data_IF_867999471750
#
_entry.id   IF_867999471750
#
_cell.length_a   1.000
_cell.length_b   1.000
_cell.length_c   1.000
_cell.angle_alpha   90.00
_cell.angle_beta   90.00
_cell.angle_gamma   90.00
#
_symmetry.space_group_name_H-M   'P 1'
#
loop_
_entity.id
_entity.type
_entity.pdbx_description
1 polymer ?
#
# COMPACT_ATOMS: atom_id res chain seq x y z
N UNK A 1 1.57 -18.35 29.60
CA UNK A 1 2.38 -16.85 29.25
C UNK A 1 2.90 -17.15 27.82
N UNK A 2 2.92 -17.09 27.10
CA UNK A 2 4.00 -16.78 25.85
C UNK A 2 4.47 -15.62 25.78
N UNK A 3 5.90 -15.53 25.31
CA UNK A 3 7.06 -14.85 25.52
C UNK A 3 7.35 -15.07 24.25
N UNK A 4 7.16 -13.45 23.45
CA UNK A 4 7.63 -13.55 21.89
C UNK A 4 8.64 -12.46 21.85
N UNK A 5 9.36 -12.15 20.77
CA UNK A 5 10.48 -11.25 20.49
C UNK A 5 9.71 -10.23 19.82
N UNK A 6 8.93 -10.22 18.94
CA UNK A 6 8.18 -9.48 17.92
C UNK A 6 6.63 -9.79 17.99
N UNK A 7 6.00 -9.00 18.53
CA UNK A 7 4.27 -9.40 17.91
C UNK A 7 3.66 -8.02 17.39
N UNK A 8 3.11 -9.17 16.00
CA UNK A 8 2.47 -7.98 14.74
C UNK A 8 1.55 -8.50 15.07
N UNK A 9 0.79 -7.23 14.91
CA UNK A 9 -1.21 -7.00 15.40
C UNK A 9 -1.42 -5.92 13.88
N UNK A 10 -1.95 -6.88 13.38
CA UNK A 10 -2.54 -7.17 12.19
C UNK A 10 -1.90 -8.13 10.94
N UNK A 11 -2.51 -9.00 10.44
CA UNK A 11 -1.95 -9.71 9.41
C UNK A 11 -2.42 -9.64 7.72
N UNK A 12 -3.20 -8.59 7.71
CA UNK A 12 -3.42 -8.01 6.36
C UNK A 12 -1.91 -7.84 5.60
N UNK A 13 -1.69 -7.81 4.39
CA UNK A 13 -0.58 -7.60 3.62
C UNK A 13 0.69 -6.91 4.17
N UNK A 14 0.73 -6.05 4.79
CA UNK A 14 1.85 -5.44 5.28
C UNK A 14 2.03 -6.17 6.28
N UNK A 15 1.31 -6.27 7.53
CA UNK A 15 1.83 -6.98 8.65
C UNK A 15 2.07 -8.55 8.12
N UNK A 16 1.55 -9.08 7.17
CA UNK A 16 1.94 -10.61 6.86
C UNK A 16 3.52 -10.36 6.38
N UNK A 17 3.55 -9.73 5.36
CA UNK A 17 4.78 -8.70 4.54
C UNK A 17 5.97 -9.14 5.89
N UNK A 18 5.97 -8.16 6.81
CA UNK A 18 6.93 -8.23 7.88
C UNK A 18 7.26 -9.63 8.71
N UNK A 19 5.93 -10.29 8.73
CA UNK A 19 6.01 -11.78 9.55
C UNK A 19 6.95 -12.45 8.77
N UNK A 20 6.75 -12.64 6.99
CA UNK A 20 7.47 -13.43 6.28
C UNK A 20 8.35 -12.75 5.86
N UNK A 21 9.47 -11.47 6.21
CA UNK A 21 10.62 -11.22 6.17
C UNK A 21 11.09 -11.20 6.91
N UNK A 22 10.63 -11.86 8.79
CA UNK A 22 11.08 -12.09 9.87
C UNK A 22 11.11 -14.12 9.68
N UNK A 23 10.73 -14.54 8.65
CA UNK A 23 10.72 -16.10 8.91
C UNK A 23 12.48 -16.04 8.72
N UNK A 24 13.02 -17.32 9.68
CA UNK A 24 14.49 -17.99 9.02
C UNK A 24 15.66 -16.84 9.76
N UNK A 25 15.27 -15.81 10.64
CA UNK A 25 16.09 -15.03 10.90
C UNK A 25 16.45 -15.11 12.81
N UNK A 26 15.65 -16.07 13.41
CA UNK A 26 15.98 -16.55 14.96
C UNK A 26 14.69 -15.93 15.44
N UNK A 27 13.98 -15.09 15.29
CA UNK A 27 13.59 -13.90 15.77
C UNK A 27 11.91 -14.93 16.40
N UNK A 28 11.54 -14.80 17.33
CA UNK A 28 10.69 -15.59 18.32
C UNK A 28 9.33 -14.47 17.45
N UNK A 29 8.48 -15.13 16.71
CA UNK A 29 7.53 -14.06 15.82
C UNK A 29 6.03 -14.71 16.40
N UNK A 30 5.07 -13.58 17.12
CA UNK A 30 3.69 -14.17 16.90
C UNK A 30 2.66 -12.50 16.47
N UNK A 31 2.04 -13.32 15.02
CA UNK A 31 1.04 -12.60 14.35
C UNK A 31 -0.17 -12.72 14.92
N UNK A 32 -1.30 -12.18 15.18
CA UNK A 32 -2.33 -11.78 15.61
C UNK A 32 -3.42 -11.39 14.68
N UNK A 33 -4.42 -11.99 14.31
CA UNK A 33 -5.38 -11.42 13.10
C UNK A 33 -6.55 -12.01 13.32
N UNK A 34 -7.32 -10.55 13.37
CA UNK A 34 -8.65 -10.32 13.67
C UNK A 34 -9.80 -11.68 12.43
N UNK A 35 -9.26 -11.45 11.05
CA UNK A 35 -9.93 -12.00 10.65
C UNK A 35 -9.27 -13.18 9.87
N UNK A 36 -10.01 -14.43 9.61
CA UNK A 36 -9.39 -15.89 8.66
C UNK A 36 -9.12 -15.43 7.04
N UNK A 37 -7.95 -15.26 7.09
CA UNK A 37 -7.43 -15.45 5.38
C UNK A 37 -8.71 -16.18 4.69
N UNK A 38 -8.72 -15.85 3.83
CA UNK A 38 -10.11 -16.29 2.91
C UNK A 38 -11.37 -16.19 3.24
N UNK A 39 -11.67 -15.80 4.33
CA UNK A 39 -13.01 -15.01 5.00
C UNK A 39 -13.56 -13.80 3.88
N UNK A 40 -14.97 -14.47 3.62
CA UNK A 40 -15.60 -12.95 2.31
C UNK A 40 -15.84 -11.17 3.59
N UNK A 41 -15.15 -11.62 4.60
CA UNK A 41 -15.69 -10.57 5.29
C UNK A 41 -13.75 -9.82 5.39
N UNK A 42 -12.57 -10.70 5.11
CA UNK A 42 -11.55 -10.31 5.49
C UNK A 42 -10.77 -9.04 4.19
N UNK A 43 -11.02 -7.41 4.96
CA UNK A 43 -11.24 -6.27 4.13
C UNK A 43 -9.75 -6.31 3.50
N UNK A 44 -8.48 -6.81 4.06
CA UNK A 44 -7.21 -6.58 3.18
C UNK A 44 -7.01 -7.26 1.95
N UNK A 45 -7.47 -8.60 1.46
CA UNK A 45 -7.40 -9.41 0.34
C UNK A 45 -9.24 -10.08 -0.36
N UNK A 46 -9.66 -8.57 -0.43
CA UNK A 46 -10.96 -9.04 -1.35
C UNK A 46 -10.59 -8.56 -3.19
N UNK A 47 -11.79 -8.65 -3.67
CA UNK A 47 -11.54 -8.73 -5.32
C UNK A 47 -10.56 -7.08 -5.93
N UNK A 48 -10.36 -6.13 -4.71
CA UNK A 48 -9.94 -5.24 -5.48
C UNK A 48 -7.99 -5.62 -4.94
N UNK A 49 -7.62 -4.55 -6.47
CA UNK A 49 -6.33 -4.91 -6.89
C UNK A 49 -5.38 -3.49 -5.96
N UNK A 50 -3.94 -4.22 -6.45
CA UNK A 50 -3.10 -2.85 -5.78
C UNK A 50 -1.94 -2.81 -7.02
N UNK A 51 -1.79 -1.82 -7.38
CA UNK A 51 -0.82 -1.25 -8.18
C UNK A 51 0.42 -1.59 -7.30
N UNK A 52 1.50 -2.02 -7.30
CA UNK A 52 2.17 -2.77 -7.28
C UNK A 52 3.89 -1.87 -8.37
N UNK A 53 4.61 -0.76 -7.34
CA UNK A 53 6.17 -0.79 -7.92
C UNK A 53 6.98 -1.30 -7.96
N UNK A 54 7.82 -0.91 -8.81
CA UNK A 54 9.02 -2.02 -9.09
C UNK A 54 9.89 -2.24 -7.62
N UNK A 55 10.22 -1.65 -6.93
CA UNK A 55 10.35 -1.90 -5.82
C UNK A 55 9.60 -3.02 -4.95
N UNK A 56 8.30 -2.86 -4.94
CA UNK A 56 7.55 -3.74 -3.87
C UNK A 56 7.35 -4.86 -4.57
N UNK A 57 7.49 -4.98 -6.30
CA UNK A 57 7.73 -6.56 -6.80
C UNK A 57 9.15 -7.20 -6.54
N UNK A 58 10.27 -6.55 -6.25
CA UNK A 58 11.42 -7.26 -6.28
C UNK A 58 11.28 -7.31 -4.16
N UNK A 59 10.68 -6.35 -3.18
CA UNK A 59 10.47 -7.04 -1.92
C UNK A 59 9.67 -8.28 -1.96
N UNK A 60 8.59 -8.08 -2.94
CA UNK A 60 7.85 -9.73 -2.62
C UNK A 60 8.69 -11.07 -3.28
N UNK A 61 9.37 -10.96 -4.50
CA UNK A 61 10.50 -11.79 -4.90
C UNK A 61 11.51 -12.45 -3.79
N UNK A 62 12.27 -11.29 -2.98
CA UNK A 62 13.10 -11.25 -1.74
C UNK A 62 12.08 -12.04 -0.21
N UNK A 63 11.15 -12.29 -0.90
CA UNK A 63 10.11 -12.73 0.63
C UNK A 63 9.39 -14.18 0.00
N UNK A 64 10.17 -14.63 -1.61
CA UNK A 64 10.25 -15.67 -1.84
C UNK A 64 8.44 -16.05 -2.35
N UNK A 65 7.67 -14.66 -2.35
CA UNK A 65 6.17 -15.02 -2.86
C UNK A 65 5.88 -14.55 -3.88
N UNK A 66 6.81 -14.28 -5.07
CA UNK A 66 6.07 -13.43 -6.06
C UNK A 66 5.75 -14.41 -7.33
N UNK A 67 6.49 -15.65 -7.23
CA UNK A 67 5.91 -16.47 -8.34
C UNK A 67 5.08 -17.11 -7.96
N UNK A 68 4.00 -17.08 -7.10
CA UNK A 68 2.53 -17.61 -6.72
C UNK A 68 1.63 -16.11 -7.22
N UNK A 69 2.00 -15.27 -7.34
CA UNK A 69 0.97 -14.12 -7.91
C UNK A 69 1.20 -13.68 -8.95
N UNK A 70 2.57 -14.31 -9.91
CA UNK A 70 2.77 -13.29 -11.32
C UNK A 70 2.28 -13.80 -12.52
N UNK A 71 1.29 -15.27 -12.22
CA UNK A 71 0.45 -15.61 -13.06
C UNK A 71 -1.02 -14.03 -13.15
N UNK A 72 -1.29 -14.19 -12.21
CA UNK A 72 -2.09 -12.68 -12.19
C UNK A 72 -1.59 -11.56 -11.79
N UNK A 73 -0.66 -10.74 -12.23
CA UNK A 73 0.04 -9.56 -12.48
C UNK A 73 0.18 -9.32 -13.69
N UNK A 74 -0.65 -7.85 -13.60
CA UNK A 74 -0.90 -7.06 -14.75
C UNK A 74 0.25 -6.42 -15.80
N UNK A 75 1.17 -6.07 -16.15
CA UNK A 75 2.15 -5.30 -16.25
C UNK A 75 1.59 -3.75 -16.87
N UNK A 76 2.22 -2.76 -15.91
CA UNK A 76 2.27 -1.25 -16.59
C UNK A 76 3.18 -0.71 -16.74
N UNK A 77 3.07 -1.00 -18.95
CA UNK A 77 3.76 -0.91 -19.46
C UNK A 77 3.72 1.22 -19.73
N UNK A 78 2.82 1.57 -19.59
CA UNK A 78 2.58 2.92 -19.44
C UNK A 78 1.89 3.58 -18.53
N UNK A 79 2.34 5.09 -18.16
CA UNK A 79 1.11 5.81 -17.68
C UNK A 79 0.78 7.06 -18.29
N UNK A 80 -0.55 7.45 -18.77
CA UNK A 80 -1.33 8.24 -19.16
C UNK A 80 -1.69 9.15 -18.15
N UNK A 81 -1.26 10.96 -17.98
CA UNK A 81 -2.17 11.39 -17.03
C UNK A 81 -2.76 12.52 -17.92
N UNK A 82 -3.57 12.86 -17.71
CA UNK A 82 -4.58 13.77 -18.27
C UNK A 82 -5.64 14.51 -17.50
N UNK A 83 -6.09 15.52 -17.55
CA UNK A 83 -7.58 16.24 -16.98
C UNK A 83 -8.59 16.22 -18.17
N UNK A 84 -9.76 16.40 -17.70
CA UNK A 84 -11.04 16.13 -18.24
C UNK A 84 -11.18 17.66 -18.97
N UNK A 85 -11.99 17.66 -19.61
CA UNK A 85 -12.25 19.18 -21.11
C UNK A 85 -10.93 19.82 -20.64
N UNK A 86 -9.85 19.27 -20.71
CA UNK A 86 -8.29 20.05 -21.30
C UNK A 86 -7.57 19.54 -22.11
N UNK A 87 -6.59 20.05 -23.12
CA UNK A 87 -5.53 19.85 -23.79
C UNK A 87 -4.07 18.85 -23.50
N UNK A 88 -4.04 19.57 -22.24
CA UNK A 88 -2.39 19.12 -21.54
C UNK A 88 -2.99 17.50 -20.84
N UNK A 89 -1.95 16.69 -21.71
CA UNK A 89 -1.40 15.45 -21.21
C UNK A 89 -0.08 15.15 -20.87
N UNK A 90 0.37 13.95 -19.91
CA UNK A 90 1.31 13.78 -19.68
C UNK A 90 1.45 12.19 -20.12
N UNK A 91 2.65 11.14 -20.59
CA UNK A 91 2.56 10.12 -21.15
C UNK A 91 3.94 9.47 -20.47
N UNK A 92 4.15 9.26 -20.00
CA UNK A 92 5.40 7.67 -19.55
C UNK A 92 5.31 6.29 -19.99
N UNK A 93 6.82 6.29 -20.44
CA UNK A 93 6.90 4.66 -21.28
C UNK A 93 7.79 4.33 -20.79
N UNK A 94 7.74 2.56 -19.96
CA UNK A 94 8.73 2.11 -19.89
C UNK A 94 9.82 1.90 -20.43
N UNK A 95 9.63 1.55 -21.82
CA UNK A 95 10.54 1.39 -22.61
C UNK A 95 11.30 2.53 -23.18
N UNK A 96 10.94 4.14 -22.94
CA UNK A 96 11.76 4.85 -22.94
C UNK A 96 12.75 4.82 -21.71
N UNK A 97 11.81 4.44 -20.34
CA UNK A 97 12.94 4.66 -19.29
C UNK A 97 13.92 3.41 -19.61
N UNK A 98 14.08 2.26 -20.47
CA UNK A 98 14.73 1.25 -20.31
C UNK A 98 14.49 0.56 -19.12
N UNK A 99 12.88 -0.14 -18.67
CA UNK A 99 12.61 -0.85 -17.60
C UNK A 99 11.49 -1.80 -18.50
N UNK A 100 11.20 -2.79 -17.76
CA UNK A 100 10.26 -3.66 -18.33
C UNK A 100 9.10 -3.18 -17.84
N UNK A 101 8.70 -2.46 -16.85
CA UNK A 101 7.31 -2.04 -16.28
C UNK A 101 7.74 -1.25 -15.13
N UNK A 102 6.41 0.03 -15.41
CA UNK A 102 6.37 0.68 -14.30
C UNK A 102 6.19 0.14 -12.87
N UNK A 103 5.29 -0.90 -13.06
CA UNK A 103 4.85 -1.67 -12.00
C UNK A 103 3.96 -3.04 -12.63
N UNK A 104 3.42 -3.88 -11.23
CA UNK A 104 2.64 -4.82 -11.78
C UNK A 104 0.66 -4.27 -11.13
N UNK A 105 -0.56 -4.45 -11.75
CA UNK A 105 -1.41 -4.69 -11.14
C UNK A 105 -1.90 -6.27 -10.63
N UNK A 106 -1.86 -6.47 -9.74
CA UNK A 106 -1.94 -7.72 -8.50
C UNK A 106 -3.07 -7.86 -8.01
N UNK A 107 -4.02 -8.99 -8.30
CA UNK A 107 -5.46 -8.97 -7.16
C UNK A 107 -4.95 -9.20 -5.63
N UNK A 108 -5.63 -8.14 -4.83
CA UNK A 108 -5.34 -8.35 -3.30
C UNK A 108 -5.26 -10.02 -2.70
N UNK A 109 -6.71 -10.99 -3.16
CA UNK A 109 -6.64 -11.96 -3.18
C UNK A 109 -5.37 -12.98 -3.06
N UNK A 110 -4.67 -12.86 -4.22
CA UNK A 110 -3.47 -13.16 -4.36
C UNK A 110 -2.13 -12.45 -3.85
N UNK A 111 -2.03 -11.35 -3.10
CA UNK A 111 -0.88 -10.93 -2.60
C UNK A 111 -1.38 -11.97 -1.24
N UNK A 112 -2.54 -12.32 -0.68
CA UNK A 112 -2.86 -12.54 0.77
C UNK A 112 -2.64 -13.85 0.89
N UNK A 113 -3.02 -14.99 -0.64
CA UNK A 113 -2.70 -16.16 -0.50
C UNK A 113 -1.45 -16.50 -1.10
N UNK A 114 -0.35 -15.77 -1.21
CA UNK A 114 1.34 -15.90 -1.52
C UNK A 114 1.88 -15.44 -0.01
N UNK A 115 1.36 -14.67 0.57
CA UNK A 115 1.52 -14.19 2.15
C UNK A 115 1.36 -15.55 3.02
N UNK A 116 -0.02 -15.75 3.20
CA UNK A 116 -0.58 -16.06 4.07
C UNK A 116 0.14 -18.12 3.73
N UNK A 117 0.39 -18.38 2.54
CA UNK A 117 0.94 -19.93 2.08
C UNK A 117 2.05 -19.74 2.72
N UNK A 118 3.09 -18.64 2.40
CA UNK A 118 4.68 -18.95 3.16
C UNK A 118 4.59 -18.88 4.66
N UNK A 119 3.57 -18.37 5.10
CA UNK A 119 3.37 -18.09 6.46
C UNK A 119 2.89 -19.34 7.08
N UNK A 120 2.06 -20.13 6.80
CA UNK A 120 1.54 -21.38 7.43
C UNK A 120 2.57 -22.51 7.23
N UNK A 121 2.72 -23.08 8.85
CA UNK A 121 3.25 -23.89 9.22
C UNK A 121 5.09 -23.57 9.17
N UNK A 122 5.58 -21.98 9.30
CA UNK A 122 6.16 -21.66 9.40
C UNK A 122 7.11 -21.77 10.79
N UNK A 123 8.12 -22.56 10.85
CA UNK A 123 8.69 -22.27 11.95
C UNK A 123 9.27 -20.89 12.65
N UNK A 124 9.42 -21.12 14.11
CA UNK A 124 9.59 -19.98 14.57
C UNK A 124 8.44 -18.64 14.45
N UNK A 125 6.77 -19.22 13.77
CA UNK A 125 5.77 -17.89 13.91
C UNK A 125 5.17 -18.53 14.77
N UNK A 126 4.51 -18.13 15.58
CA UNK A 126 3.14 -18.40 16.50
C UNK A 126 2.03 -17.56 15.49
N UNK A 127 0.76 -18.18 15.23
CA UNK A 127 -0.29 -17.64 14.39
C UNK A 127 -1.27 -17.94 15.18
N UNK A 128 -2.40 -16.68 15.47
CA UNK A 128 -3.44 -16.34 16.58
C UNK A 128 -4.50 -15.62 15.33
N UNK A 129 -5.19 -16.40 14.92
CA UNK A 129 -6.04 -16.15 13.75
C UNK A 129 -7.43 -16.95 14.39
N UNK A 130 -8.76 -16.64 14.58
CA UNK A 130 -8.86 -15.38 14.31
C UNK A 130 -8.93 -14.71 15.87
N UNK A 131 -8.42 -13.58 16.08
CA UNK A 131 -7.89 -13.43 17.31
C UNK A 131 -8.08 -12.22 17.40
N UNK A 132 -8.03 -11.18 18.63
CA UNK A 132 -8.31 -9.62 18.67
C UNK A 132 -7.37 -9.88 20.00
N UNK A 133 -6.77 -8.30 20.35
CA UNK A 133 -5.31 -7.86 20.88
C UNK A 133 -6.36 -6.84 22.40
N UNK A 134 -6.49 -7.10 23.67
CA UNK A 134 -7.17 -6.53 24.74
C UNK A 134 -5.97 -6.48 25.72
N UNK A 135 -5.97 -4.99 26.37
CA UNK A 135 -5.60 -5.04 28.33
C UNK A 135 -3.93 -4.82 27.49
N UNK A 136 -3.94 -3.71 26.69
CA UNK A 136 -2.25 -3.58 26.22
C UNK A 136 -1.72 -2.44 27.24
N UNK A 137 -0.44 -2.98 27.58
CA UNK A 137 0.37 -2.30 28.74
C UNK A 137 1.57 -2.61 27.61
N UNK A 138 2.18 -0.98 28.09
CA UNK A 138 3.05 -0.61 27.38
C UNK A 138 4.52 -0.27 28.50
N UNK A 139 6.12 -0.60 28.73
CA UNK A 139 6.74 -0.21 29.99
C UNK A 139 8.07 -0.19 29.20
N UNK A 140 9.02 0.03 29.99
CA UNK A 140 9.95 0.65 29.42
C UNK A 140 11.18 -0.59 28.61
N UNK A 141 10.70 -2.30 29.56
CA UNK A 141 11.17 -3.41 29.46
C UNK A 141 10.30 -4.03 28.10
N UNK A 142 8.78 -3.83 28.64
CA UNK A 142 7.95 -5.18 27.24
C UNK A 142 7.15 -4.52 27.44
N UNK A 143 6.24 -5.23 26.34
CA UNK A 143 4.91 -5.11 26.65
C UNK A 143 4.31 -6.08 26.74
N UNK A 144 3.02 -6.11 27.54
CA UNK A 144 1.79 -7.15 27.74
C UNK A 144 0.68 -6.66 27.20
N UNK A 145 0.09 -7.85 27.02
CA UNK A 145 -1.31 -7.59 26.46
C UNK A 145 -2.43 -9.18 26.53
N UNK A 146 -3.20 -9.35 26.37
CA UNK A 146 -4.28 -10.39 26.07
C UNK A 146 -4.38 -10.84 24.43
N UNK A 147 -4.18 -12.00 24.09
CA UNK A 147 -4.70 -12.42 22.91
C UNK A 147 -6.30 -13.31 22.83
N UNK A 148 -7.31 -12.79 22.83
CA UNK A 148 -8.56 -13.23 22.66
C UNK A 148 -9.14 -13.96 21.22
N UNK A 149 -9.23 -15.48 21.80
CA UNK A 149 -9.73 -16.25 20.55
C UNK A 149 -11.05 -17.17 21.73
N UNK A 150 -11.81 -17.10 20.34
CA UNK A 150 -12.79 -18.33 21.23
C UNK A 150 -13.45 -18.06 22.51
N UNK A 151 -13.20 -17.14 22.85
CA UNK A 151 -13.72 -16.56 24.19
C UNK A 151 -12.62 -16.87 25.43
N UNK A 152 -11.26 -17.75 24.63
CA UNK A 152 -10.40 -17.96 25.93
C UNK A 152 -8.92 -16.77 25.86
N UNK A 153 -8.69 -16.28 26.94
CA UNK A 153 -7.98 -15.45 27.02
C UNK A 153 -6.44 -16.19 27.65
N UNK A 154 -5.29 -15.46 26.49
CA UNK A 154 -3.87 -16.37 26.37
C UNK A 154 -3.40 -14.86 26.55
N UNK A 155 -2.38 -14.61 27.84
CA UNK A 155 -1.98 -13.39 28.26
C UNK A 155 -0.22 -13.69 27.17
N UNK A 156 0.16 -12.72 26.93
CA UNK A 156 1.27 -12.83 26.17
C UNK A 156 2.38 -11.11 26.68
N UNK A 157 3.57 -11.81 26.50
CA UNK A 157 4.77 -10.44 26.72
C UNK A 157 5.98 -10.73 25.50
N UNK A 158 5.81 -9.67 24.87
CA UNK A 158 6.99 -9.19 23.21
C UNK A 158 7.24 -8.50 23.99
N UNK A 159 9.06 -8.37 23.49
CA UNK A 159 9.90 -7.49 23.77
C UNK A 159 9.58 -5.83 22.37
N UNK A 160 8.79 -6.51 21.50
CA UNK A 160 8.30 -4.94 20.30
C UNK A 160 7.10 -5.60 20.02
N UNK A 161 6.28 -4.24 20.03
CA UNK A 161 4.69 -4.63 19.27
C UNK A 161 4.85 -3.69 17.89
N UNK A 162 4.30 -4.55 17.09
CA UNK A 162 4.27 -3.85 15.92
C UNK A 162 2.98 -3.88 15.57
N UNK A 163 2.13 -2.56 15.52
CA UNK A 163 0.64 -2.28 14.90
C UNK A 163 0.81 -2.22 13.20
N UNK A 164 -0.05 -3.27 12.51
CA UNK A 164 -0.09 -2.97 11.21
C UNK A 164 -1.74 -3.21 11.60
N UNK A 165 -2.43 -2.72 12.26
CA UNK A 165 -3.71 -3.48 12.34
C UNK A 165 -4.72 -2.19 12.09
N UNK A 166 -4.23 -1.13 11.14
CA UNK A 166 -4.66 -0.58 9.86
C UNK A 166 -4.79 0.79 10.75
N UNK A 167 -5.80 1.73 9.82
CA UNK A 167 -5.97 3.25 9.75
C UNK A 167 -6.56 3.56 11.51
N UNK A 168 -7.50 2.63 12.07
CA UNK A 168 -8.06 2.48 13.41
C UNK A 168 -7.28 1.64 14.74
N UNK A 169 -5.97 1.49 14.50
CA UNK A 169 -5.01 1.34 15.36
C UNK A 169 -4.99 1.39 16.77
N UNK A 170 -5.74 -0.13 17.61
CA UNK A 170 -5.76 -0.06 18.34
C UNK A 170 -4.26 0.25 19.05
N UNK A 171 -3.42 -0.80 18.75
CA UNK A 171 -2.06 -0.59 19.35
C UNK A 171 -1.36 1.03 18.95
N UNK A 172 -1.45 1.69 18.69
CA UNK A 172 -1.01 3.33 17.73
C UNK A 172 -1.88 4.32 19.24
N UNK A 173 -2.84 3.76 20.08
CA UNK A 173 -3.74 4.16 21.08
C UNK A 173 -3.33 4.21 21.74
N UNK A 174 -3.30 2.86 22.37
CA UNK A 174 -2.16 1.94 23.54
C UNK A 174 -0.72 2.99 23.42
N UNK A 175 -0.51 3.22 22.63
CA UNK A 175 0.89 4.14 22.64
C UNK A 175 0.98 5.26 22.72
N UNK A 176 -0.35 5.87 23.03
CA UNK A 176 -0.35 7.24 23.14
C UNK A 176 0.09 8.10 22.04
N UNK A 177 0.18 7.27 20.59
CA UNK A 177 0.62 8.05 19.49
C UNK A 177 -0.60 8.90 18.77
N UNK A 178 -0.84 9.84 18.89
CA UNK A 178 -2.26 10.74 18.21
C UNK A 178 -1.47 10.53 16.89
N UNK A 179 -3.17 10.62 15.98
CA UNK A 179 -2.98 10.57 14.65
C UNK A 179 -3.74 12.26 13.90
N UNK A 180 -3.24 12.46 12.98
CA UNK A 180 -3.74 13.80 12.14
C UNK A 180 -5.14 12.81 11.43
N UNK A 181 -6.19 13.12 11.19
CA UNK A 181 -7.26 12.80 9.96
C UNK A 181 -7.46 14.10 9.83
N UNK A 182 -7.26 13.94 7.75
CA UNK A 182 -7.91 14.73 7.09
C UNK A 182 -8.58 14.41 6.09
N UNK A 183 -10.04 14.85 6.22
CA UNK A 183 -11.06 14.23 4.97
C UNK A 183 -11.04 14.77 4.08
N UNK A 184 -10.90 13.79 3.00
CA UNK A 184 -11.08 14.70 1.45
C UNK A 184 -12.16 14.64 1.34
N UNK A 185 -13.41 14.40 1.76
CA UNK A 185 -15.08 14.73 1.14
C UNK A 185 -15.04 13.97 0.34
N UNK A 186 -14.56 13.25 0.08
CA UNK A 186 -14.44 12.17 -0.95
C UNK A 186 -14.04 10.61 -0.85
N UNK A 187 -15.22 9.95 -1.47
CA UNK A 187 -15.36 8.32 -1.61
C UNK A 187 -14.66 7.69 -3.37
N UNK A 188 -13.86 6.91 -3.04
CA UNK A 188 -13.82 6.04 -4.05
C UNK A 188 -14.88 4.97 -4.08
N UNK A 189 -15.44 5.17 -5.06
CA UNK A 189 -16.02 4.15 -6.18
C UNK A 189 -15.07 3.06 -7.09
N UNK A 190 -15.01 1.75 -6.66
CA UNK A 190 -14.13 0.94 -7.44
C UNK A 190 -15.18 0.05 -7.75
N UNK A 191 -14.63 -0.58 -9.22
CA UNK A 191 -15.04 -1.56 -9.51
C UNK A 191 -13.94 -2.29 -10.93
N UNK A 192 -14.16 -3.39 -11.50
CA UNK A 192 -13.77 -3.68 -12.65
C UNK A 192 -14.70 -3.82 -14.14
N UNK A 193 -14.14 -3.22 -15.15
CA UNK A 193 -14.72 -2.99 -16.21
C UNK A 193 -14.36 -3.66 -17.39
N UNK A 194 -15.07 -4.26 -18.73
CA UNK A 194 -14.84 -4.32 -19.79
C UNK A 194 -15.01 -3.68 -20.65
N UNK A 195 -13.07 -3.63 -21.84
CA UNK A 195 -13.68 -2.42 -22.41
C UNK A 195 -13.41 -3.26 -24.22
N UNK A 196 -13.63 -2.42 -25.10
CA UNK A 196 -13.63 -3.37 -26.28
C UNK A 196 -12.13 -3.39 -26.83
N UNK A 197 -11.51 -2.28 -26.18
CA UNK A 197 -10.46 -2.06 -27.04
C UNK A 197 -9.33 -2.64 -26.00
N UNK A 198 -8.12 -3.24 -25.72
CA UNK A 198 -7.51 -3.63 -25.23
C UNK A 198 -6.77 -3.01 -24.36
N UNK A 199 -6.23 -3.10 -23.48
CA UNK A 199 -5.50 -2.05 -22.54
C UNK A 199 -4.02 -1.90 -22.75
N UNK A 200 -3.20 -2.84 -23.40
CA UNK A 200 -1.80 -2.79 -23.60
C UNK A 200 -0.77 -2.45 -22.73
N UNK A 201 -1.27 -2.56 -21.56
CA UNK A 201 -0.54 -2.28 -19.84
C UNK A 201 -0.50 -0.73 -19.73
N UNK A 202 -1.12 -0.26 -20.44
CA UNK A 202 -1.03 1.07 -19.95
C UNK A 202 -2.44 1.63 -18.76
N UNK A 203 -1.78 2.40 -17.66
CA UNK A 203 -2.63 3.13 -16.82
C UNK A 203 -2.75 4.75 -16.88
N UNK A 204 -3.67 4.77 -16.40
CA UNK A 204 -4.69 5.91 -16.76
C UNK A 204 -5.12 6.43 -15.66
N UNK A 205 -4.12 8.07 -15.25
CA UNK A 205 -5.05 8.51 -14.51
C UNK A 205 -5.80 9.66 -14.85
N UNK A 206 -7.34 10.23 -14.71
CA UNK A 206 -7.85 10.99 -15.32
C UNK A 206 -8.53 11.76 -14.25
N UNK A 207 -7.72 13.27 -14.26
CA UNK A 207 -8.59 14.11 -13.09
C UNK A 207 -9.40 14.53 -13.69
N UNK A 208 -10.66 14.95 -12.98
CA UNK A 208 -11.74 15.67 -13.11
C UNK A 208 -12.42 16.51 -11.87
N UNK A 209 -13.54 17.82 -12.02
CA UNK A 209 -13.83 18.18 -10.94
C UNK A 209 -14.09 17.61 -9.99
N UNK A 210 -14.80 16.35 -9.91
CA UNK A 210 -15.32 15.56 -8.97
C UNK A 210 -14.31 14.62 -8.12
N UNK A 211 -13.00 14.82 -8.92
CA UNK A 211 -11.89 13.87 -8.30
C UNK A 211 -11.73 13.28 -9.83
N UNK A 212 -10.40 12.18 -9.02
CA UNK A 212 -9.29 11.36 -10.33
C UNK A 212 -10.36 10.35 -10.55
N UNK A 213 -9.89 10.05 -12.12
CA UNK A 213 -10.68 8.24 -12.18
C UNK A 213 -9.32 7.96 -12.57
N UNK A 214 -8.90 6.47 -11.83
CA UNK A 214 -7.83 5.86 -12.43
C UNK A 214 -8.28 4.63 -12.87
N UNK A 215 -7.38 4.58 -14.18
CA UNK A 215 -7.85 3.34 -14.84
C UNK A 215 -6.70 2.01 -14.68
N UNK A 216 -6.67 0.61 -14.14
CA UNK A 216 -5.63 -0.05 -14.20
C UNK A 216 -5.75 -0.71 -14.64
N UNK A 217 -4.43 -1.90 -16.20
CA UNK A 217 -4.85 -3.09 -16.37
C UNK A 217 -4.66 -4.30 -15.64
N UNK A 218 -5.57 -5.53 -15.52
CA UNK A 218 -5.78 -6.27 -15.35
C UNK A 218 -5.33 -7.23 -16.14
N UNK A 219 -4.81 -8.69 -15.96
CA UNK A 219 -4.10 -10.06 -15.77
C UNK A 219 -5.55 -10.85 -17.16
N UNK A 220 -6.61 -10.35 -16.55
CA UNK A 220 -7.70 -11.31 -17.83
C UNK A 220 -7.90 -10.12 -19.00
N UNK A 221 -7.47 -8.86 -19.46
CA UNK A 221 -7.74 -7.98 -20.32
C UNK A 221 -8.93 -6.68 -19.18
N UNK A 222 -9.36 -6.85 -18.65
CA UNK A 222 -10.54 -6.06 -18.03
C UNK A 222 -9.55 -4.94 -17.34
N UNK A 223 -9.95 -4.38 -16.70
CA UNK A 223 -9.28 -3.06 -16.23
C UNK A 223 -10.01 -2.75 -14.99
N UNK A 224 -9.40 -2.92 -13.80
CA UNK A 224 -9.67 -1.68 -12.40
C UNK A 224 -9.58 0.00 -12.49
N UNK A 225 -10.98 -0.29 -12.17
CA UNK A 225 -11.61 1.99 -11.79
C UNK A 225 -11.42 1.84 -10.59
N UNK A 226 -11.10 3.03 -10.36
CA UNK A 226 -11.21 3.74 -9.29
C UNK A 226 -11.69 5.08 -9.51
N UNK A 227 -12.88 5.35 -9.19
CA UNK A 227 -13.54 6.76 -9.57
C UNK A 227 -13.58 7.41 -8.22
N UNK A 228 -12.76 8.00 -7.63
CA UNK A 228 -13.21 9.42 -6.90
C UNK A 228 -14.30 10.00 -7.49
N UNK A 229 -14.98 10.68 -6.10
CA UNK A 229 -16.27 11.44 -6.42
C UNK A 229 -16.26 12.23 -4.91
N UNK A 230 -17.58 13.24 -4.75
CA UNK A 230 -17.91 14.04 -3.97
C UNK A 230 -18.46 12.84 -3.11
N UNK A 231 -18.38 12.98 -1.86
CA UNK A 231 -19.41 11.93 -1.34
C UNK A 231 -20.65 11.97 -1.28
N UNK A 232 -21.12 13.53 -1.07
CA UNK A 232 -23.00 13.54 -1.44
C UNK A 232 -23.04 12.84 -2.64
N UNK A 233 -22.08 12.42 -3.90
CA UNK A 233 -22.73 12.14 -5.00
C UNK A 233 -22.70 10.38 -5.17
N UNK A 234 -21.62 9.56 -3.89
CA UNK A 234 -21.59 8.50 -3.96
C UNK A 234 -22.83 7.35 -4.16
N UNK A 235 -23.81 7.82 -3.36
CA UNK A 235 -25.39 7.42 -3.53
C UNK A 235 -25.56 6.96 -4.68
N UNK A 236 -25.90 7.94 -5.08
CA UNK A 236 -26.01 8.08 -6.63
C UNK A 236 -25.81 7.69 -7.34
N UNK A 237 -24.26 7.60 -7.90
CA UNK A 237 -23.08 6.43 -8.23
C UNK A 237 -23.53 5.12 -8.51
N UNK A 238 -23.68 4.93 -6.71
CA UNK A 238 -23.55 3.40 -6.70
C UNK A 238 -24.85 2.70 -6.93
N UNK A 239 -25.99 3.27 -6.50
CA UNK A 239 -27.55 2.99 -7.30
C UNK A 239 -27.89 2.96 -8.69
N UNK A 240 -26.92 3.87 -9.86
CA UNK A 240 -26.89 3.19 -10.89
C UNK A 240 -27.10 1.93 -11.25
N UNK A 241 -27.71 1.44 -12.41
CA UNK A 241 -27.71 0.36 -13.15
C UNK A 241 -26.56 0.33 -13.82
N UNK A 242 -26.38 -1.32 -14.44
CA UNK A 242 -24.79 -1.41 -15.18
C UNK A 242 -24.45 -0.10 -16.30
N UNK A 243 -25.64 -0.33 -17.00
CA UNK A 243 -25.66 0.71 -18.01
C UNK A 243 -26.37 1.89 -17.96
N UNK A 244 -26.33 2.56 -17.32
CA UNK A 244 -26.22 4.02 -16.31
C UNK A 244 -25.14 3.81 -16.07
N UNK A 245 -24.28 3.15 -15.33
CA UNK A 245 -23.17 3.57 -14.59
C UNK A 245 -22.05 3.71 -15.76
N UNK A 246 -21.68 3.06 -16.61
CA UNK A 246 -20.96 2.83 -17.76
C UNK A 246 -20.84 4.19 -18.52
N UNK A 247 -22.22 4.54 -19.06
CA UNK A 247 -22.51 5.64 -19.95
C UNK A 247 -22.06 6.99 -18.80
N UNK A 248 -21.88 6.82 -17.41
CA UNK A 248 -21.38 8.30 -16.73
C UNK A 248 -20.29 7.89 -16.81
N UNK A 249 -19.87 6.70 -16.45
CA UNK A 249 -17.59 6.31 -16.42
C UNK A 249 -17.58 7.14 -17.78
N UNK A 250 -18.12 6.63 -18.71
CA UNK A 250 -17.33 6.83 -20.13
C UNK A 250 -17.84 8.20 -20.59
N UNK A 251 -18.66 9.46 -20.04
CA UNK A 251 -18.61 10.39 -20.19
C UNK A 251 -18.16 10.85 -19.51
N UNK A 252 -17.44 10.53 -18.09
CA UNK A 252 -16.65 11.32 -17.57
C UNK A 252 -14.51 10.90 -17.91
N UNK A 253 -14.39 9.52 -18.06
CA UNK A 253 -13.39 9.60 -18.60
C UNK A 253 -12.95 9.49 -20.12
N UNK A 254 -14.42 9.49 -20.59
CA UNK A 254 -13.66 9.88 -22.59
C UNK A 254 -13.50 8.47 -22.76
N UNK A 255 -12.99 8.38 -24.40
CA UNK A 255 -13.28 7.28 -25.28
C UNK A 255 -11.62 7.11 -25.34
N UNK A 256 -10.66 6.92 -24.38
CA UNK A 256 -9.28 6.59 -24.83
C UNK A 256 -8.64 5.44 -24.24
N UNK A 257 -9.84 4.61 -23.37
CA UNK A 257 -9.71 3.27 -23.41
C UNK A 257 -10.32 2.15 -23.86
N UNK A 258 -11.27 3.01 -24.85
CA UNK A 258 -12.46 2.43 -25.84
C UNK A 258 -13.54 2.82 -25.30
N UNK A 259 -14.26 1.74 -25.84
CA UNK A 259 -15.75 1.85 -25.10
C UNK A 259 -15.77 1.03 -23.71
N UNK A 260 -16.94 1.27 -22.55
CA UNK A 260 -16.76 0.29 -21.43
C UNK A 260 -18.41 -0.50 -21.63
N UNK A 261 -18.22 -2.04 -22.09
CA UNK A 261 -18.88 -2.83 -22.35
C UNK A 261 -19.59 -3.41 -20.94
N UNK A 262 -18.69 -3.84 -19.50
CA UNK A 262 -19.27 -4.41 -18.95
C UNK A 262 -18.96 -3.89 -17.77
N UNK A 263 -19.58 -3.75 -16.72
CA UNK A 263 -19.49 -3.38 -14.85
C UNK A 263 -18.94 -4.73 -14.23
N UNK A 264 -18.20 -4.74 -13.90
CA UNK A 264 -18.31 -5.45 -12.64
C UNK A 264 -18.66 -5.55 -11.09
N UNK A 265 -18.88 -5.86 -10.07
CA UNK A 265 -19.41 -5.39 -8.86
C UNK A 265 -18.93 -4.15 -7.87
N UNK A 266 -19.47 -3.13 -7.85
CA UNK A 266 -19.04 -1.85 -7.52
C UNK A 266 -19.13 -2.31 -5.68
N UNK A 267 -18.25 -1.37 -5.79
CA UNK A 267 -18.02 -0.98 -3.65
C UNK A 267 -17.00 0.36 -3.50
N UNK A 268 -17.81 0.90 -2.39
CA UNK A 268 -17.28 2.36 -2.11
C UNK A 268 -16.36 2.47 -0.94
N UNK A 269 -15.06 3.04 -0.70
CA UNK A 269 -14.57 3.83 0.46
C UNK A 269 -13.82 4.79 0.47
N UNK A 270 -14.48 5.76 1.78
CA UNK A 270 -14.22 6.79 2.09
C UNK A 270 -12.51 7.83 2.24
N UNK A 271 -12.59 8.44 1.16
CA UNK A 271 -10.92 8.87 0.81
C UNK A 271 -10.62 9.72 2.30
N UNK A 272 -9.37 9.37 2.80
CA UNK A 272 -9.38 10.19 4.44
C UNK A 272 -7.69 9.76 4.10
N UNK A 273 -6.97 11.01 4.43
CA UNK A 273 -5.61 11.01 5.10
C UNK A 273 -5.48 11.02 6.44
N UNK A 274 -4.39 9.49 6.83
CA UNK A 274 -4.16 9.23 8.25
C UNK A 274 -2.83 9.78 8.67
N UNK A 275 -2.12 10.54 9.58
CA UNK A 275 -0.91 10.84 9.82
C UNK A 275 -0.77 10.50 11.25
N UNK A 276 -0.04 9.41 11.51
CA UNK A 276 0.15 9.55 13.29
C UNK A 276 1.16 10.31 13.41
N UNK A 277 1.28 10.80 14.87
CA UNK A 277 2.03 11.50 15.03
C UNK A 277 3.84 11.34 15.24
N UNK A 278 3.87 10.23 15.23
CA UNK A 278 5.04 9.67 15.52
C UNK A 278 5.14 8.55 14.78
N UNK A 279 5.98 7.45 14.34
CA UNK A 279 6.17 6.55 13.66
C UNK A 279 6.41 5.53 14.79
N UNK A 280 6.91 5.24 16.11
CA UNK A 280 7.75 4.74 16.90
C UNK A 280 7.19 5.23 18.03
N UNK A 281 7.21 4.42 19.66
CA UNK A 281 6.86 5.12 20.69
C UNK A 281 7.66 3.98 21.65
N UNK A 282 7.48 4.02 23.18
CA UNK A 282 8.36 2.74 23.73
C UNK A 282 7.70 1.39 23.15
N UNK A 283 8.39 0.38 23.21
CA UNK A 283 8.45 -0.68 22.41
C UNK A 283 7.74 -0.90 21.33
N UNK A 284 7.38 0.08 20.60
CA UNK A 284 6.17 -0.16 19.91
C UNK A 284 6.49 0.47 18.43
N UNK A 285 6.19 -0.01 17.05
CA UNK A 285 6.24 0.74 15.77
C UNK A 285 4.90 0.44 15.40
N UNK A 286 4.67 1.71 13.88
CA UNK A 286 3.38 1.69 12.97
C UNK A 286 3.83 1.48 11.90
N UNK A 287 3.45 0.71 11.41
CA UNK A 287 3.64 0.30 9.99
C UNK A 287 2.10 0.04 8.56
N UNK A 288 2.34 1.11 7.90
CA UNK A 288 1.15 1.04 6.76
C UNK A 288 0.22 1.73 6.91
N UNK A 289 -1.23 1.60 7.13
CA UNK A 289 -2.13 2.11 7.61
C UNK A 289 -2.52 3.05 9.03
N UNK A 290 -1.69 2.11 9.88
CA UNK A 290 -1.31 2.48 11.25
C UNK A 290 -0.77 3.63 11.63
N UNK A 291 0.25 3.62 10.62
CA UNK A 291 1.40 4.87 10.69
C UNK A 291 0.91 5.74 9.64
N UNK A 292 0.05 5.67 8.29
CA UNK A 292 -0.16 6.73 7.64
C UNK A 292 -1.13 5.74 6.30
N UNK A 293 -2.36 6.51 6.33
CA UNK A 293 -3.12 6.04 5.46
C UNK A 293 -3.07 7.21 3.99
N UNK A 294 -2.94 7.03 3.16
CA UNK A 294 -2.86 8.13 1.93
C UNK A 294 -4.44 7.64 0.85
N UNK A 295 -4.01 8.90 0.29
CA UNK A 295 -5.01 8.96 -0.88
C UNK A 295 -4.57 8.26 -1.51
N UNK A 296 -5.46 7.22 -2.35
CA UNK A 296 -5.29 6.53 -3.65
C UNK A 296 -4.47 6.76 -4.64
N UNK A 297 -4.50 7.97 -5.03
CA UNK A 297 -3.74 8.21 -6.46
C UNK A 297 -2.55 7.66 -6.59
N UNK A 298 -1.83 7.36 -7.50
CA UNK A 298 -0.77 7.01 -8.12
C UNK A 298 -0.31 5.65 -7.41
N UNK A 299 -1.63 5.05 -7.03
CA UNK A 299 -1.38 3.58 -5.73
C UNK A 299 -0.41 3.61 -5.15
N UNK A 300 0.01 4.76 -3.98
CA UNK A 300 1.21 4.88 -3.32
C UNK A 300 0.96 4.05 -2.04
N UNK A 301 0.12 3.86 -1.35
CA UNK A 301 -0.27 3.58 -0.18
C UNK A 301 0.27 2.53 0.34
N UNK A 302 -0.34 1.08 0.11
CA UNK A 302 0.38 -0.33 0.30
C UNK A 302 1.90 0.09 -0.05
N UNK A 303 2.30 0.51 -1.14
CA UNK A 303 4.13 0.29 -1.58
C UNK A 303 4.91 0.83 -0.55
N UNK A 304 4.15 2.05 0.31
CA UNK A 304 5.08 2.80 1.54
C UNK A 304 5.16 1.61 1.97
N UNK A 305 3.93 0.98 2.79
CA UNK A 305 3.64 0.05 4.06
C UNK A 305 4.69 -0.58 3.77
N UNK A 306 4.72 -1.56 2.37
CA UNK A 306 5.60 -2.76 2.16
C UNK A 306 7.03 -2.47 2.68
N UNK A 307 7.82 -1.02 1.82
CA UNK A 307 8.77 -0.48 2.19
C UNK A 307 8.92 -0.05 3.74
N UNK A 308 7.78 0.43 4.87
CA UNK A 308 8.09 -0.04 5.58
C UNK A 308 8.41 -1.36 6.48
N UNK A 309 7.22 -2.32 6.21
CA UNK A 309 7.58 -3.72 6.69
C UNK A 309 8.81 -4.11 6.40
N UNK A 310 9.39 -4.17 5.06
CA UNK A 310 11.14 -4.49 4.30
C UNK A 310 12.31 -4.03 5.56
N UNK A 311 12.27 -2.57 5.80
CA UNK A 311 13.05 -1.94 6.35
C UNK A 311 12.54 -1.91 8.05
N UNK A 312 11.71 -2.66 8.74
CA UNK A 312 11.91 -2.69 9.71
C UNK A 312 12.24 -4.34 9.64
N UNK A 313 11.81 -5.55 8.68
CA UNK A 313 12.65 -6.72 8.88
C UNK A 313 13.91 -6.59 8.77
N UNK A 314 14.66 -5.65 7.98
CA UNK A 314 16.57 -5.52 7.68
C UNK A 314 16.27 -5.11 9.53
N UNK A 315 16.06 -4.02 9.54
CA UNK A 315 16.75 -3.73 10.93
C UNK A 315 16.52 -4.42 12.12
N UNK A 316 15.75 -5.16 12.30
CA UNK A 316 15.11 -6.50 13.40
C UNK A 316 16.17 -7.23 13.12
N UNK A 317 16.25 -7.86 11.65
CA UNK A 317 17.18 -9.17 11.66
C UNK A 317 18.90 -9.06 11.82
N UNK A 318 19.04 -7.84 11.62
CA UNK A 318 20.39 -7.32 11.62
C UNK A 318 20.54 -7.05 13.18
N UNK A 319 20.06 -6.93 14.12
CA UNK A 319 20.26 -6.46 15.76
C UNK A 319 20.67 -7.90 16.45
N UNK A 320 21.53 -7.36 17.12
CA UNK A 320 22.02 -9.01 17.92
C UNK A 320 21.66 -8.93 19.64
N UNK A 321 20.85 -7.67 19.52
CA UNK A 321 20.08 -7.57 20.64
C UNK A 321 18.71 -7.52 20.60
N UNK A 322 18.24 -6.77 22.06
CA UNK A 322 16.53 -6.42 22.11
C UNK A 322 15.84 -6.08 21.05
N UNK A 323 14.66 -6.33 20.33
CA UNK A 323 14.35 -5.37 19.21
C UNK A 323 13.28 -4.54 19.63
N UNK A 324 12.85 -3.96 20.62
CA UNK A 324 12.42 -3.48 21.30
C UNK A 324 12.91 -2.13 21.86
N UNK A 325 14.76 -1.68 21.78
CA UNK A 325 15.58 -0.85 22.08
C UNK A 325 15.66 0.17 21.31
N UNK A 326 15.03 1.30 21.95
CA UNK A 326 15.18 2.69 21.47
C UNK A 326 15.76 2.84 20.68
N UNK A 327 17.64 2.77 20.65
CA UNK A 327 18.14 3.68 19.86
C UNK A 327 17.82 2.27 18.46
N UNK A 328 17.05 1.50 18.17
CA UNK A 328 16.83 0.69 17.04
C UNK A 328 15.47 1.43 16.05
N UNK A 329 14.80 1.60 17.39
CA UNK A 329 13.63 1.87 16.54
C UNK A 329 13.43 3.68 16.04
N UNK A 330 14.22 4.67 16.66
CA UNK A 330 14.91 5.87 16.14
C UNK A 330 15.51 5.50 15.02
N UNK A 331 16.60 4.70 14.86
CA UNK A 331 16.83 4.26 13.31
C UNK A 331 16.05 4.04 12.42
N UNK A 332 15.21 3.14 12.90
CA UNK A 332 14.02 2.83 11.50
C UNK A 332 13.46 4.00 11.43
N UNK A 333 12.95 4.87 12.57
CA UNK A 333 12.07 6.28 12.21
C UNK A 333 12.83 6.78 11.18
N UNK A 334 14.13 7.36 11.34
CA UNK A 334 15.15 8.28 11.36
C UNK A 334 15.00 7.96 9.34
N UNK A 335 15.21 6.90 9.40
CA UNK A 335 15.67 5.99 8.05
C UNK A 335 14.03 6.21 6.93
N UNK A 336 13.15 5.96 7.34
CA UNK A 336 11.68 6.03 6.84
C UNK A 336 11.48 7.49 6.58
N UNK A 337 11.90 8.70 7.72
CA UNK A 337 11.41 9.66 7.41
C UNK A 337 11.16 10.21 6.40
N UNK A 338 12.71 10.83 5.48
CA UNK A 338 12.64 10.55 3.85
C UNK A 338 11.52 10.55 2.96
N UNK A 339 11.48 9.05 3.22
CA UNK A 339 10.40 8.52 2.13
C UNK A 339 9.38 8.71 2.28
N UNK A 340 8.53 8.78 3.38
CA UNK A 340 7.17 8.95 4.46
C UNK A 340 7.27 10.18 3.75
N UNK A 341 7.68 11.76 4.21
CA UNK A 341 7.52 12.79 3.60
C UNK A 341 7.06 12.98 2.29
N UNK A 342 8.54 12.44 1.41
CA UNK A 342 8.33 12.27 0.06
C UNK A 342 6.90 12.20 -0.38
N UNK A 343 6.37 11.04 -0.18
CA UNK A 343 5.18 10.08 -0.92
C UNK A 343 3.96 11.43 -0.58
N UNK A 344 4.15 11.58 1.18
CA UNK A 344 2.48 12.18 1.99
C UNK A 344 2.80 13.38 0.75
N UNK A 345 3.34 14.20 0.97
CA UNK A 345 4.13 15.36 0.00
C UNK A 345 2.97 15.27 -1.62
N UNK A 346 3.87 14.05 -2.02
CA UNK A 346 3.53 13.54 -3.34
C UNK A 346 2.24 13.77 -3.69
N UNK A 347 1.30 12.81 -2.98
CA UNK A 347 0.41 12.31 -3.35
C UNK A 347 -0.41 13.68 -2.76
N UNK A 348 -0.80 14.09 -1.68
CA UNK A 348 -1.41 15.33 -1.07
C UNK A 348 -1.35 16.74 -1.60
N UNK A 349 -0.31 16.44 -2.26
CA UNK A 349 0.04 18.09 -3.14
C UNK A 349 -0.31 17.63 -4.69
N UNK A 350 -0.76 16.59 -5.17
CA UNK A 350 -1.39 16.02 -6.59
C UNK A 350 -3.12 16.47 -6.33
N UNK A 351 -3.67 16.02 -5.33
CA UNK A 351 -4.68 16.05 -4.90
C UNK A 351 -5.24 17.51 -4.81
N UNK A 352 -4.38 18.45 -4.08
CA UNK A 352 -4.44 19.89 -4.04
C UNK A 352 -4.40 20.71 -5.21
N UNK A 353 -3.67 20.17 -6.24
CA UNK A 353 -3.26 20.66 -7.61
C UNK A 353 -3.94 20.48 -8.37
N UNK A 354 -5.16 19.27 -8.22
CA UNK A 354 -5.66 19.56 -9.49
C UNK A 354 -7.34 19.16 -8.43
N UNK A 355 -7.45 19.91 -7.56
CA UNK A 355 -8.88 19.98 -6.82
C UNK A 355 -9.32 21.62 -6.70
N UNK A 356 -7.71 22.38 -6.81
CA UNK A 356 -7.97 23.87 -7.06
C UNK A 356 -8.92 24.12 -8.58
N UNK A 357 -9.67 24.95 -8.12
CA UNK A 357 -10.80 25.56 -9.11
C UNK A 357 -10.64 27.03 -9.70
N UNK A 358 -9.23 27.74 -8.78
CA UNK A 358 -9.31 29.23 -8.53
C UNK A 358 -8.96 29.55 -10.49
N UNK A 359 -9.25 30.55 -10.73
CA UNK A 359 -9.12 31.49 -12.25
C UNK A 359 -7.80 31.26 -12.47
N UNK A 360 -7.16 30.13 -13.85
CA UNK A 360 -6.13 30.57 -13.90
C UNK A 360 -5.21 29.12 -13.82
N UNK A 361 -5.53 28.61 -12.54
CA UNK A 361 -4.52 27.25 -11.94
C UNK A 361 -4.92 26.59 -13.07
N UNK A 362 -6.33 25.72 -13.61
CA UNK A 362 -6.28 25.05 -14.75
C UNK A 362 -5.67 25.57 -16.06
N UNK A 363 -5.37 26.27 -16.51
CA UNK A 363 -4.62 26.66 -17.71
C UNK A 363 -2.79 26.50 -16.95
N UNK A 364 -2.60 26.89 -16.10
CA UNK A 364 -1.13 26.90 -15.55
C UNK A 364 -0.70 25.39 -15.52
N UNK A 365 -1.22 24.60 -14.70
CA UNK A 365 -1.60 23.33 -14.41
C UNK A 365 -1.47 22.22 -16.10
N UNK A 366 -2.12 22.90 -17.00
CA UNK A 366 -2.39 21.95 -18.42
C UNK A 366 -1.33 22.44 -19.14
N UNK A 367 -0.23 23.54 -18.85
CA UNK A 367 0.61 24.11 -19.53
C UNK A 367 1.75 23.41 -18.62
N UNK A 368 1.64 23.03 -17.62
CA UNK A 368 2.73 22.15 -16.78
C UNK A 368 2.84 20.52 -16.88
N UNK A 369 1.66 20.23 -17.58
CA UNK A 369 1.38 18.88 -17.66
C UNK A 369 2.19 18.51 -19.51
N UNK A 370 1.60 20.11 -20.31
CA UNK A 370 2.93 19.20 -21.46
C UNK A 370 4.15 20.27 -21.43
N UNK A 371 4.59 20.93 -20.54
CA UNK A 371 5.93 21.18 -20.18
C UNK A 371 6.98 19.66 -19.85
N UNK A 372 6.03 18.97 -18.69
CA UNK A 372 6.59 17.75 -18.17
C UNK A 372 6.45 17.07 -19.21
N UNK A 373 5.19 16.60 -20.32
CA UNK A 373 5.45 15.45 -21.39
C UNK A 373 6.78 15.97 -21.71
N UNK A 374 7.31 17.68 -22.36
CA UNK A 374 8.26 17.48 -23.12
C UNK A 374 9.64 17.50 -22.28
N UNK A 375 9.54 17.13 -21.08
CA UNK A 375 10.71 17.09 -20.28
C UNK A 375 11.64 15.45 -20.10
N UNK A 376 12.32 15.52 -20.19
CA UNK A 376 12.72 13.72 -20.49
C UNK A 376 13.44 13.82 -19.18
N UNK A 377 14.26 14.86 -18.47
CA UNK A 377 14.49 14.60 -17.14
C UNK A 377 13.61 14.55 -15.71
N UNK A 378 12.42 15.27 -16.35
CA UNK A 378 11.50 15.42 -14.99
C UNK A 378 10.39 14.27 -15.36
N UNK A 379 10.21 13.53 -16.81
CA UNK A 379 9.92 12.31 -16.43
C UNK A 379 10.43 11.19 -16.07
N UNK A 380 12.11 11.34 -16.23
CA UNK A 380 13.07 9.92 -15.34
C UNK A 380 12.52 10.44 -13.94
N UNK A 381 12.65 11.64 -13.46
CA UNK A 381 13.09 12.01 -12.11
C UNK A 381 11.13 11.28 -11.08
N UNK A 382 10.14 12.05 -11.72
CA UNK A 382 9.22 11.23 -11.79
C UNK A 382 8.97 9.79 -11.69
N UNK A 383 9.33 9.18 -12.56
CA UNK A 383 9.62 7.47 -12.88
C UNK A 383 10.32 7.11 -11.44
N UNK A 384 11.29 7.53 -11.21
CA UNK A 384 12.31 7.40 -9.88
C UNK A 384 11.54 7.27 -8.86
N UNK A 385 10.59 7.98 -8.32
CA UNK A 385 9.69 8.51 -7.55
C UNK A 385 8.78 7.23 -7.13
N UNK A 386 8.32 7.17 -8.38
CA UNK A 386 6.90 6.39 -8.80
C UNK A 386 7.39 4.70 -8.79
N UNK A 387 8.74 4.63 -8.93
CA UNK A 387 9.37 3.06 -8.73
C UNK A 387 9.58 2.65 -7.52
N UNK A 388 9.47 3.91 -6.65
CA UNK A 388 9.57 3.93 -4.83
C UNK A 388 11.36 3.59 -4.72
N UNK A 389 12.34 4.37 -6.03
CA UNK A 389 13.47 4.77 -5.45
C UNK A 389 14.02 6.76 -4.85
N UNK A 390 12.80 6.96 -4.34
CA UNK A 390 13.05 8.33 -4.17
C UNK A 390 13.43 8.94 -2.77
N UNK A 391 14.09 7.32 -2.22
CA UNK A 391 14.77 7.01 -1.18
C UNK A 391 15.88 6.19 -0.42
N UNK A 392 16.16 5.86 1.15
CA UNK A 392 16.83 4.69 1.19
C UNK A 392 16.00 3.45 0.63
N UNK A 393 16.72 2.48 0.27
CA UNK A 393 16.73 1.49 -0.20
C UNK A 393 16.37 -0.06 0.28
N UNK A 394 15.46 -0.37 0.66
CA UNK A 394 15.76 -1.48 2.13
C UNK A 394 16.36 -2.89 1.07
N UNK A 395 17.04 -3.39 1.62
CA UNK A 395 18.10 -4.87 1.31
C UNK A 395 17.00 -5.87 -0.11
N UNK A 396 15.80 -6.19 0.59
CA UNK A 396 14.73 -7.46 0.01
C UNK A 396 14.61 -6.13 -1.58
N UNK A 397 14.70 -5.01 -1.55
CA UNK A 397 14.19 -4.05 -2.45
C UNK A 397 15.37 -4.21 -3.39
N UNK A 398 16.44 -3.83 -3.22
CA UNK A 398 17.98 -4.55 -3.84
C UNK A 398 18.28 -5.74 -4.44
N UNK A 399 17.19 -7.15 -4.28
CA UNK A 399 17.29 -8.34 -4.72
C UNK A 399 18.73 -8.83 -3.58
N UNK A 400 18.63 -8.42 -2.25
CA UNK A 400 19.41 -8.94 -1.55
C UNK A 400 19.08 -9.50 0.02
N UNK A 401 19.06 -10.78 0.22
CA UNK A 401 18.73 -11.07 1.65
C UNK A 401 18.84 -10.13 2.74
N UNK A 402 17.62 -10.27 3.34
CA UNK A 402 16.88 -9.63 4.72
C UNK A 402 18.30 -9.29 5.94
N UNK A 403 19.15 -10.34 6.39
CA UNK A 403 19.79 -10.36 7.08
C UNK A 403 21.46 -10.33 6.44
N UNK A 404 22.45 -9.50 6.24
CA UNK A 404 23.61 -9.40 6.44
C UNK A 404 24.12 -11.01 6.59
N UNK A 405 24.71 -11.22 5.46
CA UNK A 405 25.56 -12.62 5.64
C UNK A 405 26.94 -12.06 5.99
N UNK A 406 27.26 -12.43 7.27
CA UNK A 406 28.79 -12.13 7.58
C UNK A 406 29.62 -12.50 6.77
N UNK A 407 30.22 -11.64 6.42
CA UNK A 407 31.33 -11.25 5.17
C UNK A 407 32.30 -12.58 6.39
N UNK A 408 32.66 -13.73 5.51
CA UNK A 408 33.51 -14.68 6.02
C UNK A 408 35.07 -14.14 6.54
N UNK A 409 36.04 -13.85 7.47
CA UNK A 409 37.40 -13.28 6.84
C UNK A 409 37.74 -14.38 5.53
N UNK A 410 38.47 -13.61 4.64
CA UNK A 410 38.83 -13.85 3.78
C UNK A 410 40.18 -15.01 4.42
N UNK A 411 40.03 -16.08 3.83
CA UNK A 411 41.01 -17.07 4.28
C UNK A 411 42.48 -16.57 3.10
#
# INVERSE_FOLDING_TARGET
MVEVDVAIVGGGMVGASLAAGLLDTGVRLLLIEAVPFGAGSQPSFDERTTALGNTSRRIFEGLGVWEQMAAEAAAIRAIHVSEAGRFGAAHLSAAQQGIAAFGYVVPNRRIGAALWGRLQGAAGLQLRVPAQVEDVAIDEAQVRFSVVSAGRREPVTARLVVAADGAHSQIRSAAGIEAAVEDYEQVAVVANVGCDAPHEGVAHERFTEAGPIAMLPLYDGTRAVIWACRREDAPAVLGLDDVSWLRELQARFGWRAGRFTRAGRRASYPLRLTRAAAPVANRTVLIGNAAQALHPIAGQGFNLGLRDAAMLAEVIANTSGDAGERALLERFAAWRARDRSGVVRFTDGLVRLFGDERPGVGLLRNLGLVLFDLAPPAKSALARVSLGFGGPTPRLARGLPVREQAVGPHA
#
